data_IF_128379891703
#
_entry.id   IF_128379891703
#
_cell.length_a   1.000
_cell.length_b   1.000
_cell.length_c   1.000
_cell.angle_alpha   90.00
_cell.angle_beta   90.00
_cell.angle_gamma   90.00
#
_symmetry.space_group_name_H-M   'P 1'
#
loop_
_entity.id
_entity.type
_entity.pdbx_description
1 polymer ?
#
# COMPACT_ATOMS: atom_id res chain seq x y z
N UNK A 1 -11.92 5.76 7.35
CA UNK A 1 -10.37 6.12 7.39
C UNK A 1 -9.66 4.63 7.89
N UNK A 2 -8.40 4.91 7.25
CA UNK A 2 -7.43 3.49 7.89
C UNK A 2 -6.21 3.84 8.38
N UNK A 3 -5.79 3.44 9.70
CA UNK A 3 -4.72 4.02 10.55
C UNK A 3 -3.68 2.68 10.06
N UNK A 4 -2.58 3.22 10.13
CA UNK A 4 -1.35 2.05 10.40
C UNK A 4 -0.54 2.77 11.63
N UNK A 5 -0.42 1.84 12.45
CA UNK A 5 0.32 2.26 13.73
C UNK A 5 1.06 0.75 14.21
N UNK A 6 2.20 1.04 15.00
CA UNK A 6 3.49 0.19 15.05
C UNK A 6 2.98 -0.98 16.17
N UNK A 7 3.08 -2.58 15.43
CA UNK A 7 2.91 -3.39 16.22
C UNK A 7 2.53 -3.73 17.54
N UNK A 8 3.89 -3.01 18.18
CA UNK A 8 3.73 -2.80 19.76
C UNK A 8 2.82 -2.10 20.52
N UNK A 9 1.82 -1.33 19.60
CA UNK A 9 0.90 -0.55 20.48
C UNK A 9 -0.36 -1.63 20.39
N UNK A 10 -1.36 -1.77 21.39
CA UNK A 10 -2.77 -1.94 21.66
C UNK A 10 -3.80 -1.25 21.36
N UNK A 11 -3.86 -0.97 19.82
CA UNK A 11 -5.04 0.15 19.47
C UNK A 11 -6.20 -0.57 18.64
N UNK A 12 -7.14 -0.69 18.96
CA UNK A 12 -8.63 -1.37 18.89
C UNK A 12 -8.85 -0.60 17.62
N UNK A 13 -9.57 -0.98 16.28
CA UNK A 13 -10.54 -0.75 15.49
C UNK A 13 -11.93 0.40 16.26
N UNK A 14 -12.52 1.24 15.66
CA UNK A 14 -13.84 2.03 15.68
C UNK A 14 -14.46 2.18 14.82
N UNK A 15 -15.93 2.35 15.18
CA UNK A 15 -16.68 2.68 13.82
C UNK A 15 -16.64 3.47 13.16
N UNK A 16 -15.95 3.15 11.78
CA UNK A 16 -15.21 4.47 10.61
C UNK A 16 -13.88 4.07 10.91
N UNK A 17 -12.98 3.59 11.37
CA UNK A 17 -12.08 3.95 11.25
C UNK A 17 -11.29 2.03 11.80
N UNK A 18 -10.58 1.89 10.69
CA UNK A 18 -10.08 0.54 10.96
C UNK A 18 -8.28 0.49 11.14
N UNK A 19 -7.59 -0.11 12.50
CA UNK A 19 -6.41 -0.22 12.78
C UNK A 19 -6.02 -1.10 11.83
N UNK A 20 -4.94 -1.03 11.61
CA UNK A 20 -3.63 -1.97 11.23
C UNK A 20 -2.43 -1.56 11.44
N UNK A 21 -2.09 -2.94 12.36
CA UNK A 21 -0.45 -3.26 12.94
C UNK A 21 0.05 -3.16 12.04
N UNK A 22 1.68 -2.57 12.09
CA UNK A 22 2.65 -2.95 11.18
C UNK A 22 4.00 -2.09 11.23
N UNK A 23 4.85 -1.59 10.47
CA UNK A 23 6.20 -1.03 10.61
C UNK A 23 5.69 0.22 9.65
N UNK A 24 6.32 0.92 10.21
CA UNK A 24 6.54 2.01 9.24
C UNK A 24 7.64 3.09 9.40
N UNK A 25 8.36 3.30 7.62
CA UNK A 25 9.71 3.62 7.66
C UNK A 25 9.44 5.60 7.88
N UNK A 26 10.19 5.91 8.41
CA UNK A 26 9.45 7.48 8.39
C UNK A 26 10.12 7.87 6.68
N UNK A 27 11.10 7.56 6.48
CA UNK A 27 10.63 8.06 4.89
C UNK A 27 9.52 7.92 3.75
N UNK A 28 8.63 7.16 5.03
CA UNK A 28 7.66 6.39 3.21
C UNK A 28 6.23 7.41 4.21
N UNK A 29 6.29 8.43 5.11
CA UNK A 29 5.56 9.37 5.60
C UNK A 29 5.86 10.40 5.24
N UNK A 30 4.80 10.93 4.28
CA UNK A 30 4.47 12.67 4.02
C UNK A 30 2.84 13.57 5.09
N UNK A 31 3.04 14.61 5.41
CA UNK A 31 2.41 15.52 5.76
C UNK A 31 1.04 15.96 4.84
N UNK A 32 0.47 16.30 4.84
CA UNK A 32 -0.97 16.09 3.96
C UNK A 32 -2.50 16.77 4.72
N UNK A 33 -2.30 18.29 4.92
CA UNK A 33 -3.22 18.79 6.14
C UNK A 33 -3.14 18.35 7.31
N UNK A 34 -1.87 18.88 7.28
CA UNK A 34 -0.85 18.37 9.11
C UNK A 34 -1.39 17.35 9.43
N UNK A 35 -1.68 16.06 8.69
CA UNK A 35 -1.85 14.86 9.01
C UNK A 35 -0.18 14.44 8.43
N UNK A 36 -0.11 13.00 9.06
CA UNK A 36 0.88 12.43 8.79
C UNK A 36 0.43 11.28 8.23
N UNK A 37 0.69 10.80 7.03
CA UNK A 37 -0.01 9.73 5.99
C UNK A 37 1.11 8.82 5.15
N UNK A 38 0.73 7.79 4.89
CA UNK A 38 1.74 7.18 4.25
C UNK A 38 1.91 8.52 2.79
N UNK A 39 2.97 7.75 2.27
CA UNK A 39 3.28 8.24 0.66
C UNK A 39 2.31 7.35 -0.08
N UNK A 40 2.05 7.86 -0.81
CA UNK A 40 0.77 7.37 -2.07
C UNK A 40 1.66 5.91 -2.20
N UNK A 41 3.00 5.02 -2.55
CA UNK A 41 3.30 3.89 -3.21
C UNK A 41 3.17 2.91 -1.83
N UNK A 42 3.97 3.47 -0.74
CA UNK A 42 3.87 2.36 0.28
C UNK A 42 2.01 2.29 0.49
N UNK A 43 1.18 3.41 0.67
CA UNK A 43 -0.13 3.32 0.96
C UNK A 43 -0.90 2.15 0.23
N UNK A 44 -0.38 2.15 -1.12
CA UNK A 44 -1.21 1.14 -1.84
C UNK A 44 -0.59 0.15 -1.94
N UNK A 45 0.49 -0.45 -1.50
CA UNK A 45 1.19 -1.34 -0.94
C UNK A 45 0.26 -2.29 0.11
N UNK A 46 0.12 -1.64 0.96
CA UNK A 46 -0.70 -1.73 2.29
C UNK A 46 -1.90 -2.29 1.79
N UNK A 47 -2.53 -1.66 1.21
CA UNK A 47 -4.08 -1.47 0.63
C UNK A 47 -3.88 -2.85 -0.18
N UNK A 48 -3.02 -3.23 -1.22
CA UNK A 48 -3.13 -4.50 -1.87
C UNK A 48 -2.93 -5.82 -1.17
N UNK A 49 -1.58 -5.79 -0.36
CA UNK A 49 -1.70 -6.51 0.84
C UNK A 49 -3.12 -7.30 1.63
N UNK A 50 -3.61 -6.46 1.74
CA UNK A 50 -4.92 -6.33 2.80
C UNK A 50 -6.12 -7.11 1.79
N UNK A 51 -6.14 -7.14 0.44
CA UNK A 51 -7.12 -7.61 -0.05
C UNK A 51 -8.12 -6.84 -0.74
N UNK A 52 -8.04 -5.44 -0.45
CA UNK A 52 -8.55 -4.43 -1.06
C UNK A 52 -7.91 -4.05 -2.13
N UNK A 53 -8.48 -5.09 -3.51
CA UNK A 53 -7.53 -5.12 -5.00
C UNK A 53 -8.32 -3.91 -5.59
N UNK A 54 -9.31 -3.54 -5.95
CA UNK A 54 -10.19 -2.55 -6.81
C UNK A 54 -9.75 -1.40 -6.65
N UNK A 55 -9.74 -0.93 -5.84
CA UNK A 55 -9.53 0.42 -5.49
C UNK A 55 -8.17 1.47 -6.01
N UNK A 56 -6.85 -0.03 -5.84
CA UNK A 56 -5.52 0.20 -5.95
C UNK A 56 -5.34 0.40 -7.51
N UNK A 57 -6.13 -0.61 -8.26
CA UNK A 57 -5.83 -0.75 -9.69
C UNK A 57 -6.84 0.24 -10.30
N UNK A 58 -7.88 1.11 -10.09
CA UNK A 58 -8.18 2.01 -9.76
C UNK A 58 -7.76 3.36 -10.19
N UNK A 59 -6.66 3.57 -8.72
CA UNK A 59 -5.82 4.70 -8.41
C UNK A 59 -4.56 4.74 -9.64
N UNK A 60 -4.07 3.27 -10.13
CA UNK A 60 -2.66 3.51 -10.79
C UNK A 60 -3.44 3.96 -11.97
N UNK A 61 -4.85 3.19 -12.39
CA UNK A 61 -5.18 3.53 -13.96
C UNK A 61 -5.39 4.97 -13.89
N UNK A 62 -5.55 5.97 -12.74
CA UNK A 62 -5.70 7.56 -12.70
C UNK A 62 -4.14 8.12 -13.15
N UNK A 63 -2.83 7.77 -13.42
CA UNK A 63 -1.43 7.77 -13.08
C UNK A 63 -1.64 8.04 -15.54
N UNK A 64 -0.92 9.04 -15.97
CA UNK A 64 -0.68 9.07 -17.06
C UNK A 64 0.12 7.52 -17.55
N UNK A 65 -0.51 7.57 -19.28
CA UNK A 65 -0.07 6.11 -19.25
C UNK A 65 1.54 5.62 -19.12
N UNK A 66 2.51 6.69 -19.67
CA UNK A 66 3.37 6.62 -19.31
C UNK A 66 4.55 6.55 -18.20
N UNK A 67 3.21 6.84 -16.90
CA UNK A 67 3.83 6.79 -15.51
C UNK A 67 3.40 5.32 -15.01
N UNK A 68 2.22 5.30 -15.35
CA UNK A 68 1.38 3.96 -14.77
C UNK A 68 2.65 2.67 -14.63
N UNK A 69 3.47 2.17 -15.40
CA UNK A 69 4.31 1.36 -15.26
C UNK A 69 4.81 1.22 -14.34
N UNK A 70 5.82 2.71 -14.27
CA UNK A 70 6.75 3.06 -13.28
C UNK A 70 6.26 2.88 -11.89
N UNK A 71 5.35 3.28 -11.50
CA UNK A 71 4.35 3.57 -10.00
C UNK A 71 4.01 1.98 -9.82
N UNK A 72 3.89 0.83 -10.70
CA UNK A 72 3.43 -0.01 -10.54
C UNK A 72 4.47 -0.76 -10.11
N UNK A 73 5.77 -0.61 -10.74
CA UNK A 73 7.30 -1.31 -10.53
C UNK A 73 6.85 -0.74 -9.00
N UNK A 74 7.63 0.37 -8.42
CA UNK A 74 7.84 1.37 -7.04
C UNK A 74 6.89 0.89 -6.06
N UNK A 75 5.56 0.09 -6.41
CA UNK A 75 5.02 -0.53 -5.45
C UNK A 75 4.84 -2.01 -5.26
N UNK A 76 5.12 -2.55 -6.40
CA UNK A 76 5.76 -4.13 -6.61
C UNK A 76 6.86 -4.62 -5.61
N UNK A 77 7.91 -3.28 -5.81
CA UNK A 77 9.00 -2.92 -4.51
C UNK A 77 8.76 -3.05 -3.35
N UNK A 78 7.69 -2.23 -2.63
CA UNK A 78 7.18 -2.26 -1.46
C UNK A 78 6.45 -3.01 -1.05
N UNK A 79 5.53 -3.61 -1.54
CA UNK A 79 5.16 -5.33 -1.59
C UNK A 79 6.09 -6.29 -1.45
N UNK A 80 6.84 -6.83 -2.26
CA UNK A 80 8.07 -7.73 -2.16
C UNK A 80 9.23 -7.51 -0.69
N UNK A 81 9.31 -6.04 -0.48
CA UNK A 81 9.91 -5.97 1.35
C UNK A 81 9.01 -5.68 2.35
N UNK A 82 7.91 -6.34 2.36
CA UNK A 82 6.80 -6.93 3.42
C UNK A 82 7.32 -7.91 4.03
N UNK A 83 6.98 -7.91 5.37
CA UNK A 83 7.38 -8.98 5.85
C UNK A 83 5.91 -10.03 6.02
N UNK A 84 5.00 -10.05 5.54
CA UNK A 84 3.80 -10.48 5.28
C UNK A 84 3.96 -11.56 4.20
N UNK A 85 4.34 -12.89 3.50
CA UNK A 85 4.45 -13.83 2.88
C UNK A 85 3.13 -13.93 2.10
N UNK A 86 1.64 -14.05 2.56
CA UNK A 86 0.23 -14.25 2.31
C UNK A 86 0.10 -12.44 1.56
N UNK A 87 -0.28 -12.04 2.69
CA UNK A 87 -0.40 -10.50 1.73
C UNK A 87 0.70 -10.11 0.45
N UNK A 88 1.74 -10.63 0.72
CA UNK A 88 2.77 -10.13 -0.33
C UNK A 88 2.73 -11.27 -1.77
N UNK A 89 1.95 -12.57 -1.77
CA UNK A 89 1.95 -13.39 -2.84
C UNK A 89 0.65 -12.47 -3.62
N UNK A 90 -0.67 -12.49 -2.78
CA UNK A 90 -1.62 -11.94 -3.15
C UNK A 90 -1.54 -10.43 -3.96
N UNK A 91 -1.00 -9.65 -3.61
CA UNK A 91 -0.98 -8.44 -4.00
C UNK A 91 -0.23 -8.46 -5.48
N UNK A 92 1.12 -9.11 -5.84
CA UNK A 92 2.39 -9.14 -6.75
C UNK A 92 1.13 -9.83 -7.74
N UNK A 93 0.91 -11.22 -7.28
CA UNK A 93 -0.11 -11.60 -8.88
C UNK A 93 -1.19 -10.85 -9.11
N UNK A 94 -1.94 -9.88 -8.24
CA UNK A 94 -3.05 -8.89 -8.71
C UNK A 94 -2.31 -8.28 -9.60
N UNK A 95 -1.32 -7.72 -8.81
CA UNK A 95 -0.55 -6.52 -9.57
C UNK A 95 0.16 -6.93 -11.10
N UNK A 96 0.87 -8.16 -11.31
CA UNK A 96 1.11 -9.04 -12.38
C UNK A 96 0.12 -9.11 -13.34
N UNK A 97 -1.10 -9.29 -13.01
CA UNK A 97 -2.31 -9.57 -13.99
C UNK A 97 -2.61 -8.14 -14.57
N UNK A 98 -2.23 -6.97 -13.92
CA UNK A 98 -2.84 -5.81 -14.33
C UNK A 98 -1.68 -4.99 -15.26
N UNK A 99 -0.28 -5.04 -14.77
CA UNK A 99 1.41 -4.52 -15.50
C UNK A 99 2.17 -5.29 -15.15
N UNK A 100 3.14 -4.89 -16.77
CA UNK A 100 4.28 -5.71 -16.34
C UNK A 100 5.16 -5.01 -15.32
N UNK A 101 5.26 -6.39 -14.18
CA UNK A 101 6.08 -5.82 -13.38
C UNK A 101 7.85 -6.45 -13.92
N UNK A 102 8.81 -5.52 -13.43
CA UNK A 102 10.17 -5.95 -13.63
C UNK A 102 10.50 -7.01 -12.61
N UNK A 103 11.21 -7.94 -12.90
CA UNK A 103 11.35 -9.22 -12.49
C UNK A 103 12.37 -8.98 -11.08
#
# INVERSE_FOLDING_TARGET
MHVLVPGRRRVRSQPGTAIHHGTVAGHDVETLHDLQVLAIEPAMAEVLCRGKSPVTLECLARYPPDLREHVAVRVAARIRARADPRGRRRALTLLSGAYRLAG
#
